data_IF_370710453344
#
_entry.id   IF_370710453344
#
_cell.length_a   1.000
_cell.length_b   1.000
_cell.length_c   1.000
_cell.angle_alpha   90.00
_cell.angle_beta   90.00
_cell.angle_gamma   90.00
#
_symmetry.space_group_name_H-M   'P 1'
#
loop_
_entity.id
_entity.type
_entity.pdbx_description
1 polymer ?
#
# COMPACT_ATOMS: atom_id res chain seq x y z
N UNK A 1 25.72 -5.56 5.06
CA UNK A 1 25.43 -6.10 6.15
C UNK A 1 24.10 -5.45 6.73
N UNK A 2 24.14 -4.30 7.05
CA UNK A 2 23.49 -3.10 7.89
C UNK A 2 22.39 -3.29 6.75
N UNK A 3 22.35 -2.92 5.71
CA UNK A 3 20.99 -2.46 4.57
C UNK A 3 20.13 -4.11 4.71
N UNK A 4 20.77 -5.29 4.78
CA UNK A 4 20.26 -7.03 4.80
C UNK A 4 19.33 -7.27 6.29
N UNK A 5 20.23 -6.17 7.29
CA UNK A 5 19.67 -6.61 8.76
C UNK A 5 18.24 -5.53 8.93
N UNK A 6 18.79 -4.49 8.39
CA UNK A 6 17.83 -3.36 8.23
C UNK A 6 16.23 -4.16 7.86
N UNK A 7 16.36 -4.83 6.62
CA UNK A 7 15.57 -5.03 6.05
C UNK A 7 14.85 -6.24 6.75
N UNK A 8 15.29 -7.02 7.14
CA UNK A 8 14.86 -8.10 8.42
C UNK A 8 13.60 -7.17 9.54
N UNK A 9 14.07 -6.18 9.91
CA UNK A 9 13.78 -5.45 10.77
C UNK A 9 12.57 -4.68 10.38
N UNK A 10 12.57 -3.79 9.25
CA UNK A 10 11.48 -3.39 8.87
C UNK A 10 10.56 -4.62 8.47
N UNK A 11 10.84 -5.56 7.60
CA UNK A 11 9.53 -6.81 7.22
C UNK A 11 8.88 -7.38 8.34
N UNK A 12 9.43 -7.21 9.75
CA UNK A 12 9.34 -8.07 10.93
C UNK A 12 7.73 -7.31 11.33
N UNK A 13 8.99 -5.88 11.49
CA UNK A 13 7.67 -4.85 11.56
C UNK A 13 6.23 -4.57 10.87
N UNK A 14 6.51 -4.63 9.62
CA UNK A 14 5.24 -4.59 8.62
C UNK A 14 4.73 -5.45 8.82
N UNK A 15 5.17 -7.13 8.93
CA UNK A 15 4.05 -8.19 9.54
C UNK A 15 3.34 -7.95 11.10
N UNK A 16 4.01 -7.35 11.94
CA UNK A 16 3.28 -7.30 13.26
C UNK A 16 2.14 -5.94 13.35
N UNK A 17 2.71 -4.81 12.17
CA UNK A 17 1.64 -3.82 11.62
C UNK A 17 0.64 -4.30 11.39
N UNK A 18 0.61 -5.25 9.92
CA UNK A 18 -0.42 -6.03 9.19
C UNK A 18 -1.31 -6.65 10.21
N UNK A 19 -0.75 -7.23 11.53
CA UNK A 19 -1.79 -8.28 12.35
C UNK A 19 -2.39 -7.35 13.16
N UNK A 20 -1.49 -6.49 13.43
CA UNK A 20 -2.87 -5.27 14.32
C UNK A 20 -3.44 -4.59 12.94
N UNK A 21 -3.39 -4.06 12.44
CA UNK A 21 -4.76 -3.65 11.57
C UNK A 21 -5.46 -4.46 11.38
N UNK A 22 -5.17 -5.61 10.93
CA UNK A 22 -6.20 -6.95 10.72
C UNK A 22 -7.36 -7.34 12.27
N UNK A 23 -6.78 -7.12 13.30
CA UNK A 23 -7.22 -7.45 14.73
C UNK A 23 -8.15 -5.74 15.03
N UNK A 24 -7.49 -4.79 14.83
CA UNK A 24 -8.38 -3.61 14.67
C UNK A 24 -9.09 -2.86 13.69
N UNK A 25 -9.36 -2.77 12.53
CA UNK A 25 -9.84 -2.30 11.57
C UNK A 25 -10.78 -3.25 10.49
N UNK A 26 -10.40 -4.83 10.97
CA UNK A 26 -10.63 -6.13 10.07
C UNK A 26 -9.88 -6.43 8.55
N UNK A 27 -10.42 -7.29 8.41
CA UNK A 27 -9.67 -8.00 7.24
C UNK A 27 -9.43 -6.84 5.51
N UNK A 28 -10.76 -6.57 5.24
CA UNK A 28 -11.28 -5.73 4.18
C UNK A 28 -10.38 -4.45 4.21
N UNK A 29 -10.74 -3.49 5.54
CA UNK A 29 -9.28 -2.05 5.40
C UNK A 29 -8.37 -2.84 5.39
N UNK A 30 -7.27 -3.31 6.20
CA UNK A 30 -6.05 -3.63 6.28
C UNK A 30 -5.97 -4.53 4.78
N UNK A 31 -6.45 -5.31 3.82
CA UNK A 31 -6.38 -5.61 3.03
C UNK A 31 -6.12 -4.11 1.93
N UNK A 32 -7.03 -3.17 1.65
CA UNK A 32 -6.57 -1.85 0.91
C UNK A 32 -6.03 -1.35 1.41
N UNK A 33 -5.37 -0.99 2.70
CA UNK A 33 -3.99 -0.38 2.95
C UNK A 33 -2.78 -1.23 2.50
N UNK A 34 -2.52 -2.39 2.50
CA UNK A 34 -1.69 -3.41 1.38
C UNK A 34 -1.92 -2.65 0.06
N UNK A 35 -2.43 -2.36 -0.57
CA UNK A 35 -2.77 -1.90 -1.70
C UNK A 35 -1.92 -0.81 -2.28
N UNK A 36 -1.70 0.15 -1.30
CA UNK A 36 -0.76 1.37 -0.75
C UNK A 36 0.69 0.88 -1.05
N UNK A 37 1.28 0.01 -0.49
CA UNK A 37 2.33 -0.87 -0.99
C UNK A 37 2.94 -0.34 -1.62
N UNK A 38 2.69 -0.57 -3.39
CA UNK A 38 3.70 -0.04 -4.33
C UNK A 38 3.67 1.36 -4.51
N UNK A 39 2.90 2.06 -4.22
CA UNK A 39 3.12 3.30 -3.93
C UNK A 39 3.97 4.49 -2.79
N UNK A 40 3.70 3.65 -1.92
CA UNK A 40 4.83 4.17 -0.93
C UNK A 40 6.05 3.19 -1.39
N UNK A 41 6.14 2.26 -2.27
CA UNK A 41 7.45 1.92 -2.56
C UNK A 41 8.05 2.59 -3.41
N UNK A 42 7.22 3.56 -4.50
CA UNK A 42 7.73 3.98 -5.34
C UNK A 42 8.30 5.80 -4.53
N UNK A 43 7.59 5.68 -3.61
CA UNK A 43 7.56 7.30 -2.82
C UNK A 43 9.24 7.35 -1.96
N UNK A 44 9.26 6.25 -1.65
CA UNK A 44 10.74 5.94 -0.80
C UNK A 44 11.53 5.52 -1.59
N UNK A 45 11.38 4.78 -2.69
CA UNK A 45 12.74 4.76 -3.68
C UNK A 45 13.06 6.28 -4.21
N UNK A 46 12.29 7.41 -4.60
CA UNK A 46 12.55 8.60 -4.96
C UNK A 46 12.84 9.28 -3.50
N UNK A 47 12.27 9.18 -3.05
CA UNK A 47 13.64 9.95 -1.39
C UNK A 47 14.33 9.64 -1.03
N UNK A 48 14.98 8.47 -0.76
CA UNK A 48 15.60 7.89 0.11
C UNK A 48 17.09 7.33 -0.70
N UNK A 49 16.48 6.47 -2.49
CA UNK A 49 17.73 6.42 -3.14
C UNK A 49 17.74 7.15 -4.35
N UNK A 50 17.20 8.53 -4.22
CA UNK A 50 17.26 9.67 -4.77
C UNK A 50 17.57 9.20 -6.45
N UNK A 51 16.02 8.17 -6.62
CA UNK A 51 16.27 7.86 -7.92
C UNK A 51 14.86 8.40 -8.57
N UNK A 52 15.65 8.98 -9.91
CA UNK A 52 14.86 9.33 -10.94
C UNK A 52 13.66 8.72 -11.86
N UNK A 53 12.71 9.02 -11.66
CA UNK A 53 11.58 8.22 -12.07
C UNK A 53 11.53 8.44 -13.77
N UNK A 54 11.52 7.32 -14.54
CA UNK A 54 11.20 7.54 -15.62
C UNK A 54 10.11 8.00 -16.37
N UNK A 55 9.37 8.58 -17.27
CA UNK A 55 8.08 8.77 -18.02
C UNK A 55 7.01 7.58 -17.90
N UNK A 56 8.10 6.18 -18.21
CA UNK A 56 7.20 5.16 -17.99
C UNK A 56 6.36 4.49 -16.51
N UNK A 57 7.70 4.99 -15.71
CA UNK A 57 6.72 4.66 -14.42
C UNK A 57 6.21 5.34 -13.37
N UNK A 58 6.18 6.66 -14.25
CA UNK A 58 4.90 7.86 -13.73
C UNK A 58 3.99 7.52 -14.00
N UNK A 59 3.27 6.70 -15.55
CA UNK A 59 2.15 6.49 -15.75
C UNK A 59 1.65 4.72 -14.77
N UNK A 60 2.84 4.52 -14.80
CA UNK A 60 2.78 3.09 -13.79
C UNK A 60 1.99 3.61 -12.86
N UNK A 61 2.48 4.34 -11.52
CA UNK A 61 2.39 4.60 -10.56
C UNK A 61 0.74 5.73 -10.89
N UNK A 62 0.66 6.03 -11.87
CA UNK A 62 -0.94 6.67 -11.47
C UNK A 62 -1.97 5.29 -12.17
N UNK A 63 -1.60 4.72 -12.72
CA UNK A 63 -2.89 3.35 -12.99
C UNK A 63 -2.20 2.82 -11.47
N UNK A 64 -1.47 2.11 -10.52
CA UNK A 64 -1.73 1.51 -9.60
C UNK A 64 -2.95 2.86 -8.30
N UNK A 65 -2.40 3.77 -8.27
CA UNK A 65 -3.33 4.70 -7.47
C UNK A 65 -4.49 4.89 -8.03
N UNK A 66 -4.82 4.77 -9.35
CA UNK A 66 -5.88 4.85 -9.93
C UNK A 66 -7.28 3.46 -9.61
N UNK A 67 -6.38 2.27 -9.63
CA UNK A 67 -6.89 1.09 -9.30
C UNK A 67 -7.09 1.20 -7.62
N UNK A 68 -6.39 1.41 -7.23
CA UNK A 68 -6.61 1.68 -5.70
C UNK A 68 -7.62 2.23 -5.27
N UNK A 69 -7.89 3.66 -5.79
CA UNK A 69 -9.16 4.64 -5.74
C UNK A 69 -10.37 4.06 -6.35
N UNK A 70 -10.50 3.24 -7.58
CA UNK A 70 -11.56 2.48 -7.88
C UNK A 70 -11.88 1.34 -6.65
N UNK A 71 -11.20 0.67 -6.56
CA UNK A 71 -11.47 -0.55 -5.37
C UNK A 71 -12.17 0.02 -3.82
N UNK A 72 -11.76 1.31 -3.74
CA UNK A 72 -12.30 1.84 -2.04
C UNK A 72 -13.19 2.23 -2.99
N UNK A 73 -13.67 2.86 -3.95
CA UNK A 73 -15.27 3.53 -4.32
C UNK A 73 -16.33 2.23 -4.81
N UNK A 74 -15.41 1.07 -4.96
CA UNK A 74 -16.53 -0.04 -5.39
C UNK A 74 -16.69 -0.65 -3.85
N UNK A 75 -15.76 -1.29 -3.16
CA UNK A 75 -16.15 -1.13 -1.96
C UNK A 75 -17.22 -0.34 -1.16
N UNK A 76 -16.80 0.99 -1.08
CA UNK A 76 -17.79 2.01 -0.53
C UNK A 76 -19.44 1.79 -1.23
N UNK A 77 -19.65 1.56 -2.04
CA UNK A 77 -20.59 1.21 -2.82
C UNK A 77 -21.78 -0.15 -2.56
N UNK A 78 -20.71 -1.26 -1.91
CA UNK A 78 -21.50 -2.35 -1.99
C UNK A 78 -21.51 -1.99 -0.24
N UNK A 79 -21.28 -2.06 0.75
CA UNK A 79 -21.49 -1.15 1.69
C UNK A 79 -22.92 -0.64 2.00
N UNK A 80 -23.08 0.54 1.05
CA UNK A 80 -23.81 1.58 1.33
C UNK A 80 -25.15 0.67 0.79
N UNK A 81 -25.35 -0.53 -0.11
CA UNK A 81 -26.35 -1.59 -0.39
C UNK A 81 -26.94 -2.57 0.20
N UNK A 82 -26.06 -2.74 1.43
CA UNK A 82 -26.55 -4.04 2.32
C UNK A 82 -26.82 -3.20 3.14
N UNK A 83 -27.58 -2.34 3.55
CA UNK A 83 -27.86 -1.50 4.43
C UNK A 83 -29.16 -0.59 4.23
N UNK A 84 -30.02 -1.05 3.22
CA UNK A 84 -31.17 -1.32 2.66
C UNK A 84 -31.67 -1.96 2.49
#
# INVERSE_FOLDING_TARGET
MAAYIGSCVFFAFSMIGMFVGLAKIGAIRTSLLMNFEPVSSIALGALLLDQVLEPLQLVGAGVVIAAILLAELVKNSSEANENF
#
